data_IF_549242966019
#
_entry.id   IF_549242966019
#
_cell.length_a   1.000
_cell.length_b   1.000
_cell.length_c   1.000
_cell.angle_alpha   90.00
_cell.angle_beta   90.00
_cell.angle_gamma   90.00
#
_symmetry.space_group_name_H-M   'P 1'
#
loop_
_entity.id
_entity.type
_entity.pdbx_description
1 polymer ?
#
# COMPACT_ATOMS: atom_id res chain seq x y z
N UNK A 1 13.93 14.91 15.54
CA UNK A 1 13.07 16.04 14.96
C UNK A 1 13.19 16.50 14.27
N UNK A 2 14.89 17.08 13.88
CA UNK A 2 15.50 17.77 12.36
C UNK A 2 15.39 16.71 11.72
N UNK A 3 15.44 15.49 11.28
CA UNK A 3 15.38 14.14 10.37
C UNK A 3 13.96 14.03 9.72
N UNK A 4 12.91 14.35 10.37
CA UNK A 4 11.70 14.32 10.44
C UNK A 4 11.49 15.20 9.33
N UNK A 5 11.45 16.63 9.80
CA UNK A 5 11.35 17.99 8.89
C UNK A 5 12.43 18.19 7.61
N UNK A 6 13.69 17.32 7.38
CA UNK A 6 14.19 17.29 6.35
C UNK A 6 13.51 16.43 5.26
N UNK A 7 13.24 15.56 5.76
CA UNK A 7 12.77 14.20 5.27
C UNK A 7 11.11 14.37 4.77
N UNK A 8 10.57 15.37 5.46
CA UNK A 8 8.80 16.08 5.19
C UNK A 8 9.58 16.66 3.65
N UNK A 9 10.27 18.02 3.86
CA UNK A 9 10.55 18.82 2.84
C UNK A 9 11.30 18.14 1.69
N UNK A 10 11.61 17.09 1.59
CA UNK A 10 12.91 16.18 0.54
C UNK A 10 11.11 15.07 -0.23
N UNK A 11 10.25 14.47 0.80
CA UNK A 11 9.41 13.60 0.49
C UNK A 11 8.25 14.82 0.27
N UNK A 12 8.02 15.25 -0.80
CA UNK A 12 7.09 15.95 -1.05
C UNK A 12 5.91 15.54 -0.99
N UNK A 13 4.76 16.00 0.16
CA UNK A 13 3.42 15.66 0.12
C UNK A 13 2.91 16.77 -1.00
N UNK A 14 2.44 15.85 -1.73
CA UNK A 14 1.98 16.23 -3.26
C UNK A 14 1.35 17.57 -3.06
N UNK A 15 1.65 18.82 -3.53
CA UNK A 15 0.87 19.64 -3.94
C UNK A 15 0.14 18.83 -4.88
N UNK A 16 -1.10 19.70 -5.29
CA UNK A 16 -1.73 19.24 -6.92
C UNK A 16 -1.05 19.79 -7.91
N UNK A 17 -1.12 18.65 -8.50
CA UNK A 17 -0.93 18.92 -10.24
C UNK A 17 -1.91 19.69 -10.31
N UNK A 18 -1.45 20.88 -11.71
CA UNK A 18 -2.38 21.54 -12.51
C UNK A 18 -3.47 20.62 -12.93
N UNK A 19 -3.27 19.81 -13.04
CA UNK A 19 -4.55 18.96 -14.06
C UNK A 19 -4.50 17.35 -13.92
N UNK A 20 -4.87 16.37 -14.10
CA UNK A 20 -4.60 14.61 -13.63
C UNK A 20 -3.90 14.56 -14.88
N UNK A 21 -3.38 13.31 -14.61
CA UNK A 21 -2.30 12.86 -14.88
C UNK A 21 -2.65 12.77 -16.93
N UNK A 22 -1.64 13.70 -17.42
CA UNK A 22 -2.16 13.27 -18.99
C UNK A 22 -1.41 12.13 -19.63
N UNK A 23 -0.30 10.91 -19.25
CA UNK A 23 -0.25 9.71 -19.29
C UNK A 23 -1.50 8.58 -19.35
N UNK A 24 -2.63 8.91 -19.20
CA UNK A 24 -3.41 8.06 -18.34
C UNK A 24 -5.02 8.96 -18.85
N UNK A 25 -4.82 10.47 -18.95
CA UNK A 25 -6.58 11.13 -19.03
C UNK A 25 -6.06 12.22 -20.44
N UNK A 26 -7.13 12.20 -21.12
CA UNK A 26 -7.29 13.28 -21.89
C UNK A 26 -8.10 14.36 -21.47
N UNK A 27 -8.00 15.81 -21.86
CA UNK A 27 -8.91 16.69 -21.33
C UNK A 27 -9.77 17.21 -22.19
N UNK A 28 -11.31 16.83 -22.35
CA UNK A 28 -12.19 17.58 -23.44
C UNK A 28 -13.10 18.51 -22.85
N UNK A 29 -12.42 19.55 -23.49
CA UNK A 29 -13.59 20.78 -22.38
C UNK A 29 -13.07 21.17 -20.79
N UNK A 30 -13.76 21.07 -19.85
CA UNK A 30 -13.37 21.21 -18.46
C UNK A 30 -13.70 19.78 -17.96
N UNK A 31 -13.87 18.30 -18.58
CA UNK A 31 -13.78 17.11 -18.83
C UNK A 31 -12.42 16.64 -18.45
N UNK A 32 -12.20 15.31 -18.18
CA UNK A 32 -11.36 14.17 -18.54
C UNK A 32 -11.85 13.16 -18.57
N UNK A 33 -11.30 12.25 -20.00
CA UNK A 33 -11.83 11.21 -20.36
C UNK A 33 -10.42 10.48 -20.26
N UNK A 34 -10.31 8.75 -20.39
CA UNK A 34 -9.29 8.21 -20.46
C UNK A 34 -8.88 8.30 -21.88
N UNK A 35 -7.67 8.11 -22.00
CA UNK A 35 -7.14 8.06 -23.69
C UNK A 35 -7.46 6.02 -23.88
N UNK A 36 -7.76 6.19 -25.45
CA UNK A 36 -8.28 5.49 -25.52
C UNK A 36 -6.87 3.79 -25.82
N UNK A 37 -6.20 4.55 -25.68
CA UNK A 37 -4.80 3.31 -25.66
C UNK A 37 -4.82 2.78 -24.22
N UNK A 38 -4.94 3.71 -23.17
CA UNK A 38 -4.92 3.13 -21.64
C UNK A 38 -6.03 2.79 -21.30
N UNK A 39 -7.80 3.01 -21.91
CA UNK A 39 -8.67 1.80 -22.36
C UNK A 39 -7.96 0.84 -22.53
N UNK A 40 -7.64 0.71 -23.65
CA UNK A 40 -7.44 -0.71 -24.59
C UNK A 40 -6.36 -1.62 -23.78
N UNK A 41 -5.39 -1.16 -23.02
CA UNK A 41 -4.22 -1.40 -22.31
C UNK A 41 -4.72 -2.26 -21.22
N UNK A 42 -5.44 -1.27 -20.41
CA UNK A 42 -6.17 -1.81 -19.50
C UNK A 42 -7.39 -3.35 -19.84
N UNK A 43 -8.03 -3.14 -20.71
CA UNK A 43 -8.81 -4.52 -21.16
C UNK A 43 -8.19 -5.97 -21.42
N UNK A 44 -6.99 -5.42 -22.05
CA UNK A 44 -6.06 -6.63 -22.63
C UNK A 44 -5.37 -7.15 -21.50
N UNK A 45 -4.79 -6.29 -20.42
CA UNK A 45 -4.71 -7.06 -19.35
C UNK A 45 -5.15 -7.65 -18.42
N UNK A 46 -6.73 -7.24 -18.20
CA UNK A 46 -7.96 -8.03 -17.27
C UNK A 46 -8.03 -9.45 -18.40
N UNK A 47 -8.11 -9.53 -19.66
CA UNK A 47 -8.15 -10.60 -20.42
C UNK A 47 -6.90 -11.61 -20.05
N UNK A 48 -5.87 -11.22 -19.71
CA UNK A 48 -4.58 -12.47 -19.33
C UNK A 48 -4.52 -13.13 -18.04
N UNK A 49 -6.00 -12.84 -17.18
CA UNK A 49 -5.73 -13.87 -16.46
C UNK A 49 -6.14 -15.23 -16.77
N UNK A 50 -5.42 -16.46 -16.47
CA UNK A 50 -5.38 -17.74 -16.88
C UNK A 50 -6.71 -18.35 -17.31
N UNK A 51 -7.16 -18.52 -15.65
CA UNK A 51 -8.37 -19.02 -15.70
C UNK A 51 -9.89 -18.36 -16.00
N UNK A 52 -9.71 -17.15 -16.21
CA UNK A 52 -10.95 -17.00 -16.50
C UNK A 52 -11.27 -15.25 -17.56
N UNK A 53 -11.55 -14.83 -17.94
CA UNK A 53 -11.77 -13.22 -18.69
C UNK A 53 -12.27 -12.26 -17.94
N UNK A 54 -11.28 -11.52 -17.09
CA UNK A 54 -11.79 -10.66 -15.87
C UNK A 54 -13.30 -9.98 -16.23
N UNK A 55 -12.75 -9.26 -17.65
CA UNK A 55 -13.95 -8.51 -18.16
C UNK A 55 -15.32 -9.55 -18.32
N UNK A 56 -15.31 -10.64 -18.78
CA UNK A 56 -16.51 -11.55 -18.93
C UNK A 56 -17.09 -11.66 -17.83
N UNK A 57 -16.36 -11.54 -16.60
CA UNK A 57 -17.11 -11.53 -14.99
C UNK A 57 -18.00 -10.80 -14.32
N UNK A 58 -17.54 -9.66 -15.12
CA UNK A 58 -17.97 -8.58 -15.10
C UNK A 58 -19.31 -8.26 -14.88
N UNK A 59 -20.03 -7.76 -13.86
CA UNK A 59 -21.40 -7.44 -13.94
C UNK A 59 -21.55 -6.39 -15.27
N UNK A 60 -23.21 -7.12 -15.68
CA UNK A 60 -23.64 -5.96 -16.67
C UNK A 60 -24.61 -5.29 -15.93
N UNK A 61 -24.29 -3.97 -16.23
CA UNK A 61 -25.46 -2.85 -16.13
C UNK A 61 -25.73 -1.95 -17.48
N UNK A 62 -27.32 -1.92 -17.86
CA UNK A 62 -27.47 -1.45 -18.75
C UNK A 62 -26.43 -1.67 -20.18
N UNK A 63 -26.32 -2.90 -20.27
CA UNK A 63 -25.77 -3.86 -21.33
C UNK A 63 -23.98 -3.64 -21.45
N UNK A 64 -23.65 -2.45 -20.68
CA UNK A 64 -22.32 -2.97 -20.10
C UNK A 64 -21.69 -3.32 -19.44
N UNK A 65 -20.49 -3.90 -19.24
CA UNK A 65 -19.74 -4.46 -18.24
C UNK A 65 -19.07 -3.66 -16.76
N UNK A 66 -19.25 -3.31 -15.89
CA UNK A 66 -19.03 -2.70 -14.54
C UNK A 66 -17.71 -2.83 -14.55
N UNK A 67 -16.69 -1.82 -14.88
CA UNK A 67 -15.24 -2.06 -14.51
C UNK A 67 -14.86 -0.24 -14.36
N UNK A 68 -14.52 -0.14 -13.24
CA UNK A 68 -13.94 1.26 -12.39
C UNK A 68 -12.43 1.63 -12.70
N UNK A 69 -12.07 2.58 -13.21
CA UNK A 69 -10.90 3.01 -12.49
C UNK A 69 -11.01 4.10 -11.37
N UNK A 70 -10.22 3.83 -10.06
CA UNK A 70 -9.99 4.60 -9.35
C UNK A 70 -8.95 4.93 -8.57
N UNK A 71 -9.01 5.40 -7.63
CA UNK A 71 -7.46 6.16 -6.90
C UNK A 71 -6.76 7.57 -6.37
N UNK A 72 -5.58 7.54 -6.58
CA UNK A 72 -4.44 8.89 -6.74
C UNK A 72 -4.71 9.33 -8.22
N UNK A 73 -4.83 8.53 -9.22
CA UNK A 73 -4.71 8.93 -10.24
C UNK A 73 -5.90 9.44 -11.40
N UNK A 74 -7.05 9.72 -10.75
CA UNK A 74 -8.39 9.83 -10.48
C UNK A 74 -8.34 11.22 -9.47
N UNK A 75 -7.21 11.64 -9.31
CA UNK A 75 -7.13 13.12 -8.95
C UNK A 75 -6.08 14.00 -9.35
N UNK A 76 -6.11 14.73 -9.01
CA UNK A 76 -4.73 15.85 -9.47
C UNK A 76 -3.76 15.97 -8.19
N UNK A 77 -3.53 14.89 -7.46
CA UNK A 77 -3.11 14.57 -6.70
C UNK A 77 -1.98 13.15 -6.44
N UNK A 78 -1.74 12.99 -7.80
CA UNK A 78 -1.09 11.83 -8.60
C UNK A 78 0.33 11.92 -7.92
N UNK A 79 0.97 10.76 -8.06
CA UNK A 79 2.46 10.77 -8.55
C UNK A 79 2.86 9.76 -9.42
N UNK A 80 4.22 10.18 -9.93
CA UNK A 80 4.57 9.86 -11.10
C UNK A 80 4.73 7.92 -10.64
N UNK A 81 4.88 7.41 -9.78
CA UNK A 81 4.59 6.21 -9.14
C UNK A 81 3.32 5.74 -8.86
N UNK A 82 1.93 6.61 -8.95
CA UNK A 82 1.19 6.23 -8.54
C UNK A 82 0.50 5.04 -9.41
N UNK A 83 0.31 4.35 -8.61
CA UNK A 83 -0.69 2.85 -9.86
C UNK A 83 -2.23 2.82 -10.32
N UNK A 84 -2.34 2.36 -11.12
CA UNK A 84 -3.88 2.25 -11.53
C UNK A 84 -4.54 1.59 -11.13
N UNK A 85 -5.76 1.48 -10.29
CA UNK A 85 -6.31 0.81 -9.73
C UNK A 85 -7.35 0.75 -10.50
N UNK A 86 -7.68 -0.72 -10.89
CA UNK A 86 -9.11 -1.14 -11.54
C UNK A 86 -9.63 -2.02 -10.91
N UNK A 87 -11.18 -1.91 -10.64
CA UNK A 87 -12.18 -2.46 -9.85
C UNK A 87 -12.88 -3.10 -11.38
N UNK A 88 -13.31 -4.52 -10.88
CA UNK A 88 -14.06 -5.41 -11.98
C UNK A 88 -15.00 -5.99 -10.98
N UNK A 89 -16.24 -5.48 -10.87
CA UNK A 89 -17.45 -5.32 -10.15
C UNK A 89 -18.30 -6.82 -10.53
N UNK A 90 -17.87 -8.12 -10.10
CA UNK A 90 -18.37 -9.41 -10.40
C UNK A 90 -19.70 -9.42 -10.04
N UNK A 91 -20.23 -10.25 -11.79
CA UNK A 91 -21.85 -10.71 -11.36
C UNK A 91 -22.11 -11.25 -10.56
N UNK A 92 -23.27 -11.37 -9.80
CA UNK A 92 -23.99 -12.13 -8.81
C UNK A 92 -24.32 -13.77 -9.48
N UNK A 93 -24.25 -13.92 -10.69
CA UNK A 93 -23.83 -15.55 -11.34
C UNK A 93 -22.84 -15.31 -11.67
N UNK A 94 -22.07 -15.09 -11.69
CA UNK A 94 -20.23 -15.23 -11.55
C UNK A 94 -20.23 -16.71 -10.28
N UNK A 95 -19.84 -17.61 -10.53
CA UNK A 95 -19.33 -18.63 -9.78
C UNK A 95 -18.80 -18.59 -8.33
N UNK A 96 -17.56 -17.47 -9.08
CA UNK A 96 -16.65 -16.61 -8.32
C UNK A 96 -17.00 -15.53 -7.31
N UNK A 97 -18.54 -15.15 -7.24
CA UNK A 97 -19.03 -14.36 -6.05
C UNK A 97 -19.04 -14.34 -4.80
N UNK A 98 -18.55 -13.71 -4.19
CA UNK A 98 -17.85 -13.63 -2.67
C UNK A 98 -16.81 -14.20 -2.22
N UNK A 99 -16.23 -15.09 -3.42
CA UNK A 99 -14.81 -16.09 -2.93
C UNK A 99 -13.64 -15.25 -2.68
N UNK A 100 -13.48 -15.05 -1.68
CA UNK A 100 -12.49 -14.03 -1.21
C UNK A 100 -10.71 -14.69 -1.73
N UNK A 101 -10.63 -15.95 -1.66
CA UNK A 101 -9.27 -16.66 -2.40
C UNK A 101 -9.02 -16.58 -3.69
N UNK A 102 -10.26 -16.23 -4.41
CA UNK A 102 -10.02 -15.98 -5.93
C UNK A 102 -9.80 -14.76 -6.06
N UNK A 103 -10.03 -13.76 -5.26
CA UNK A 103 -9.53 -12.41 -5.25
C UNK A 103 -8.28 -12.62 -4.77
N UNK A 104 -7.62 -13.30 -3.52
CA UNK A 104 -6.51 -12.83 -3.31
C UNK A 104 -5.36 -13.47 -4.77
N UNK A 105 -5.75 -15.02 -5.53
CA UNK A 105 -5.12 -15.35 -6.11
C UNK A 105 -5.29 -14.64 -7.65
N UNK A 106 -6.23 -13.44 -8.05
CA UNK A 106 -6.17 -12.86 -9.22
C UNK A 106 -4.66 -11.42 -8.40
N UNK A 107 -5.17 -10.78 -7.16
CA UNK A 107 -4.32 -9.63 -6.81
C UNK A 107 -2.61 -10.67 -6.86
N UNK A 108 -2.61 -11.80 -5.93
CA UNK A 108 -1.55 -12.56 -6.63
C UNK A 108 -0.72 -12.53 -7.77
N UNK A 109 -1.69 -13.18 -8.72
CA UNK A 109 -1.06 -13.59 -9.80
C UNK A 109 -0.36 -11.94 -10.77
N UNK A 110 -1.13 -11.10 -10.53
CA UNK A 110 -1.19 -10.18 -11.60
C UNK A 110 0.74 -9.61 -10.92
N UNK A 111 0.47 -9.45 -9.31
CA UNK A 111 1.64 -9.10 -8.72
C UNK A 111 3.17 -9.79 -9.15
N UNK A 112 3.12 -11.08 -9.31
CA UNK A 112 3.81 -12.43 -9.63
C UNK A 112 4.43 -12.64 -11.07
N UNK A 113 3.46 -11.67 -12.09
CA UNK A 113 3.31 -11.77 -13.35
C UNK A 113 3.82 -10.12 -13.90
N UNK A 114 3.90 -9.35 -12.87
CA UNK A 114 3.65 -7.89 -13.26
C UNK A 114 5.11 -7.40 -14.74
N UNK A 115 5.95 -7.81 -14.38
CA UNK A 115 6.72 -7.48 -15.14
C UNK A 115 6.78 -8.64 -16.52
N UNK A 116 6.44 -9.61 -16.40
CA UNK A 116 6.29 -10.51 -17.73
C UNK A 116 5.20 -10.03 -18.71
N UNK A 117 4.33 -9.27 -18.19
CA UNK A 117 2.52 -9.51 -18.36
C UNK A 117 3.07 -7.61 -19.21
N UNK A 118 4.32 -6.95 -18.66
CA UNK A 118 4.02 -5.64 -18.75
C UNK A 118 3.27 -4.56 -18.25
N UNK A 119 2.61 -4.99 -17.34
CA UNK A 119 1.61 -4.41 -16.03
C UNK A 119 1.09 -3.21 -15.91
N UNK A 120 2.13 -2.51 -16.97
CA UNK A 120 2.09 -0.65 -16.57
C UNK A 120 1.03 -0.14 -17.56
N UNK A 121 0.60 0.82 -17.48
CA UNK A 121 -0.54 1.30 -18.22
C UNK A 121 -0.40 2.78 -18.07
N UNK A 122 0.06 3.35 -19.20
CA UNK A 122 0.78 4.46 -19.42
C UNK A 122 1.70 5.16 -18.43
N UNK A 123 2.90 3.86 -18.35
CA UNK A 123 3.95 4.11 -17.41
C UNK A 123 3.65 4.00 -15.69
N UNK A 124 2.24 3.73 -15.34
CA UNK A 124 1.72 3.79 -14.26
C UNK A 124 0.91 1.99 -14.09
N UNK A 125 1.57 1.83 -12.68
CA UNK A 125 1.51 -0.22 -12.54
C UNK A 125 0.13 -0.62 -12.52
N UNK A 126 -0.22 -1.64 -12.91
CA UNK A 126 -1.83 -1.79 -13.12
C UNK A 126 -1.97 -2.28 -11.97
N UNK A 127 -2.85 -2.73 -11.06
CA UNK A 127 -3.46 -3.12 -9.89
C UNK A 127 -5.10 -3.51 -10.21
N UNK A 128 -4.99 -4.55 -10.04
CA UNK A 128 -6.73 -5.33 -10.34
C UNK A 128 -7.31 -5.45 -8.83
N UNK A 129 -8.21 -5.18 -8.60
CA UNK A 129 -9.43 -5.63 -7.28
C UNK A 129 -10.70 -6.26 -7.61
N UNK A 130 -10.67 -7.65 -7.47
CA UNK A 130 -12.36 -8.02 -8.11
C UNK A 130 -13.09 -7.57 -6.43
N UNK A 131 -14.61 -6.34 -7.13
CA UNK A 131 -15.40 -6.29 -6.14
C UNK A 131 -17.14 -6.95 -6.73
N UNK A 132 -17.72 -7.17 -5.30
CA UNK A 132 -18.52 -8.01 -5.18
C UNK A 132 -19.59 -6.59 -4.81
N UNK A 133 -19.83 -4.91 -4.81
CA UNK A 133 -20.63 -4.04 -4.86
C UNK A 133 -19.51 -2.84 -5.11
N UNK A 134 -20.66 -1.76 -6.05
CA UNK A 134 -19.91 -0.42 -6.14
C UNK A 134 -19.48 0.48 -5.12
N UNK A 135 -19.84 0.13 -3.83
CA UNK A 135 -20.29 1.40 -3.17
C UNK A 135 -19.22 1.88 -2.64
N UNK A 136 -18.11 0.97 -2.09
CA UNK A 136 -16.23 1.42 -1.74
C UNK A 136 -16.14 2.67 -3.18
N UNK A 137 -16.28 2.39 -4.14
CA UNK A 137 -15.54 2.91 -5.30
C UNK A 137 -16.65 4.19 -5.52
N UNK A 138 -17.49 4.31 -5.08
CA UNK A 138 -18.55 5.76 -5.13
C UNK A 138 -17.93 6.48 -4.05
N UNK A 139 -17.18 5.98 -3.01
CA UNK A 139 -17.01 6.59 -1.83
C UNK A 139 -15.11 7.10 -1.86
N UNK A 140 -15.31 6.70 -3.27
CA UNK A 140 -13.40 7.22 -3.52
C UNK A 140 -13.20 8.72 -4.32
N UNK A 141 -12.51 9.23 -4.10
CA UNK A 141 -12.13 11.05 -4.64
C UNK A 141 -11.99 11.18 -5.73
N UNK A 142 -12.35 9.53 -6.87
CA UNK A 142 -12.42 9.75 -7.95
C UNK A 142 -12.97 8.20 -8.37
N UNK A 143 -14.24 7.84 -8.99
CA UNK A 143 -14.55 7.17 -10.43
C UNK A 143 -14.89 7.46 -11.33
N UNK A 144 -14.05 6.08 -12.06
CA UNK A 144 -14.02 6.63 -13.55
C UNK A 144 -15.16 5.29 -14.06
N UNK A 145 -16.15 5.03 -15.02
CA UNK A 145 -16.68 4.04 -15.36
C UNK A 145 -16.15 3.61 -16.78
N UNK A 146 -15.48 2.83 -16.90
CA UNK A 146 -14.31 2.60 -17.72
C UNK A 146 -15.39 2.29 -19.14
N UNK A 147 -16.21 1.35 -19.11
CA UNK A 147 -17.08 0.88 -20.07
C UNK A 147 -18.05 2.13 -21.25
N UNK A 148 -18.41 2.90 -19.71
CA UNK A 148 -19.17 4.05 -20.08
C UNK A 148 -18.42 5.54 -21.03
N UNK A 149 -17.53 5.41 -20.54
CA UNK A 149 -16.34 6.35 -20.67
C UNK A 149 -16.51 7.99 -20.00
N UNK A 150 -17.24 7.49 -18.74
CA UNK A 150 -18.10 8.81 -17.84
C UNK A 150 -17.57 8.56 -16.33
N UNK A 151 -17.04 9.64 -15.66
CA UNK A 151 -17.27 10.00 -13.99
C UNK A 151 -18.52 9.24 -13.74
N UNK A 152 -18.46 8.37 -12.35
CA UNK A 152 -19.65 8.47 -11.46
C UNK A 152 -19.34 9.06 -10.66
N UNK A 153 -17.74 9.50 -9.73
CA UNK A 153 -17.71 10.37 -9.27
C UNK A 153 -16.44 11.29 -9.79
N UNK A 154 -16.37 12.50 -9.25
CA UNK A 154 -15.27 13.46 -9.86
C UNK A 154 -15.14 13.84 -10.98
N UNK A 155 -13.70 14.01 -11.87
CA UNK A 155 -12.34 13.89 -10.68
C UNK A 155 -12.85 14.76 -9.99
N UNK A 156 -11.40 14.82 -8.50
CA UNK A 156 -11.68 15.31 -7.38
C UNK A 156 -9.99 16.62 -8.12
N UNK A 157 -10.26 17.33 -8.41
CA UNK A 157 -9.61 18.57 -8.55
C UNK A 157 -9.47 19.82 -7.48
N UNK A 158 -8.20 19.48 -6.98
CA UNK A 158 -7.93 20.26 -5.32
C UNK A 158 -7.19 21.79 -6.23
N UNK A 159 -7.79 22.43 -5.46
CA UNK A 159 -6.92 23.98 -6.03
C UNK A 159 -5.42 23.71 -5.82
N UNK A 160 -4.38 24.64 -6.22
CA UNK A 160 -2.97 24.51 -6.15
C UNK A 160 -2.87 24.97 -4.80
N UNK A 161 -3.10 25.99 -4.18
CA UNK A 161 -2.88 25.81 -2.94
C UNK A 161 -3.82 25.16 -1.48
N UNK A 162 -4.40 24.10 -2.34
CA UNK A 162 -4.69 22.83 -1.19
C UNK A 162 -3.51 22.63 -0.03
N UNK A 163 -3.50 22.76 0.93
CA UNK A 163 -2.75 22.08 2.22
C UNK A 163 -3.27 20.95 2.30
N UNK A 164 -2.96 20.02 2.44
CA UNK A 164 -3.18 18.60 2.64
C UNK A 164 -3.26 18.73 4.40
N UNK A 165 -2.34 19.69 5.10
CA UNK A 165 -1.90 19.47 6.45
C UNK A 165 -3.17 20.18 7.19
N UNK A 166 -3.59 21.43 6.60
CA UNK A 166 -4.84 21.51 7.75
C UNK A 166 -6.00 21.03 7.08
N UNK A 167 -6.59 20.01 6.39
CA UNK A 167 -7.75 18.83 5.68
C UNK A 167 -7.60 18.13 7.16
N UNK A 168 -6.06 17.59 7.16
CA UNK A 168 -5.70 16.54 7.92
C UNK A 168 -4.84 16.16 9.68
N UNK A 169 -4.97 17.84 10.21
CA UNK A 169 -4.09 18.10 11.02
C UNK A 169 -3.96 17.51 12.45
N UNK A 170 -5.42 16.63 12.43
CA UNK A 170 -5.40 15.57 13.43
C UNK A 170 -4.93 14.32 13.42
N UNK A 171 -4.72 13.65 12.07
CA UNK A 171 -3.94 12.49 11.32
C UNK A 171 -2.56 12.74 11.47
N UNK A 172 -1.98 13.97 11.14
CA UNK A 172 -0.85 14.15 11.43
C UNK A 172 -0.06 14.43 12.88
N UNK A 173 -1.09 14.69 13.67
CA UNK A 173 -0.29 14.37 15.21
C UNK A 173 -0.31 12.95 15.76
N UNK A 174 -1.36 11.83 15.10
CA UNK A 174 -1.06 10.72 15.29
C UNK A 174 -0.26 9.94 14.49
N UNK A 175 0.30 10.18 13.21
CA UNK A 175 0.91 9.91 12.43
C UNK A 175 2.64 10.00 12.84
N UNK A 176 2.98 11.58 13.41
CA UNK A 176 3.93 11.71 13.90
C UNK A 176 4.30 10.90 15.52
N UNK A 177 3.46 10.84 16.23
CA UNK A 177 3.39 9.55 17.58
C UNK A 177 4.00 8.40 16.77
N UNK A 178 3.64 7.82 15.92
CA UNK A 178 3.08 6.41 15.26
C UNK A 178 4.53 6.28 14.83
N UNK A 179 5.06 7.67 14.24
CA UNK A 179 6.80 7.54 13.19
C UNK A 179 7.84 7.36 14.03
N UNK A 180 7.60 8.80 15.88
CA UNK A 180 8.55 8.55 16.32
C UNK A 180 8.82 7.53 17.37
N UNK A 181 7.46 6.30 17.84
CA UNK A 181 7.58 5.53 18.46
C UNK A 181 8.40 4.50 17.15
N UNK A 182 7.96 4.44 15.84
CA UNK A 182 8.75 3.12 14.67
C UNK A 182 10.40 3.69 14.52
N UNK A 183 10.76 4.90 14.94
CA UNK A 183 12.06 5.44 14.55
C UNK A 183 12.55 5.02 15.84
N UNK A 184 11.83 5.26 16.95
CA UNK A 184 12.88 4.20 18.17
C UNK A 184 12.99 3.04 18.10
N UNK A 185 11.88 1.75 17.80
CA UNK A 185 12.08 0.65 17.75
C UNK A 185 13.30 0.27 16.49
N UNK A 186 13.21 1.21 15.35
CA UNK A 186 13.79 1.14 14.26
C UNK A 186 15.78 1.44 14.98
N UNK A 187 15.77 2.19 15.15
CA UNK A 187 16.85 2.36 16.11
C UNK A 187 17.43 1.76 17.18
N UNK A 188 16.55 0.35 17.91
CA UNK A 188 17.33 0.18 19.02
C UNK A 188 17.36 -1.14 17.68
N UNK A 189 16.68 -1.94 17.05
CA UNK A 189 16.71 -3.10 16.14
C UNK A 189 18.59 -2.50 15.61
N UNK A 190 18.51 -1.82 15.27
CA UNK A 190 19.66 -1.26 14.24
C UNK A 190 21.35 -1.09 15.28
N UNK A 191 20.78 -0.79 16.37
CA UNK A 191 21.61 -1.27 17.76
C UNK A 191 22.51 -2.17 17.95
N UNK A 192 21.18 -3.35 17.72
CA UNK A 192 20.98 -5.04 18.77
C UNK A 192 22.13 -5.69 17.12
N UNK A 193 21.89 -5.20 15.76
CA UNK A 193 22.54 -5.76 14.93
C UNK A 193 24.26 -5.41 15.20
N UNK A 194 24.18 -4.07 15.17
CA UNK A 194 25.62 -3.50 15.46
C UNK A 194 26.33 -4.31 16.40
N UNK A 195 25.55 -4.64 17.59
CA UNK A 195 26.21 -5.37 18.62
C UNK A 195 26.54 -6.76 18.37
N UNK A 196 25.50 -7.67 17.81
CA UNK A 196 25.61 -8.40 17.46
C UNK A 196 26.91 -8.85 16.51
N UNK A 197 27.32 -8.09 15.50
CA UNK A 197 28.19 -7.96 14.46
C UNK A 197 29.72 -8.23 15.20
N UNK A 198 29.93 -7.09 16.50
CA UNK A 198 30.71 -6.73 17.52
C UNK A 198 31.18 -7.95 18.23
N UNK A 199 30.07 -8.39 18.50
CA UNK A 199 30.73 -10.37 19.44
C UNK A 199 30.95 -11.14 18.27
N UNK A 200 30.28 -11.26 17.07
CA UNK A 200 30.79 -11.94 15.90
C UNK A 200 31.80 -11.96 15.34
N UNK A 201 32.51 -10.57 15.05
CA UNK A 201 33.72 -10.67 14.98
C UNK A 201 34.77 -11.22 16.12
N UNK A 202 34.76 -10.25 17.81
CA UNK A 202 35.20 -10.78 18.85
C UNK A 202 35.16 -12.32 18.69
N UNK A 203 34.82 -13.02 18.94
CA UNK A 203 34.33 -14.53 18.63
C UNK A 203 35.14 -15.30 17.38
N UNK A 204 35.84 -14.47 16.19
CA UNK A 204 37.09 -14.95 15.64
C UNK A 204 38.16 -14.62 15.97
N UNK A 205 38.55 -14.02 16.87
CA UNK A 205 39.83 -13.40 17.45
C UNK A 205 40.07 -14.16 18.47
N UNK A 206 39.24 -14.28 19.22
CA UNK A 206 40.11 -15.18 20.81
C UNK A 206 40.43 -16.76 21.22
N UNK A 207 40.79 -17.19 21.94
CA UNK A 207 40.91 -18.57 21.99
C UNK A 207 39.62 -19.11 22.35
N UNK A 208 39.85 -20.53 21.43
CA UNK A 208 38.71 -21.33 21.54
C UNK A 208 37.96 -21.80 23.12
N UNK A 209 39.10 -22.12 24.12
CA UNK A 209 38.17 -22.20 25.21
C UNK A 209 37.78 -20.54 26.09
N UNK A 210 37.69 -19.76 25.53
CA UNK A 210 36.75 -18.40 26.10
C UNK A 210 35.94 -18.27 25.31
N UNK A 211 35.84 -18.72 24.24
CA UNK A 211 34.24 -18.29 23.38
C UNK A 211 32.91 -18.41 24.09
N UNK A 212 32.92 -19.27 25.00
CA UNK A 212 31.17 -19.70 25.24
C UNK A 212 30.54 -18.17 25.75
N UNK A 213 31.04 -17.81 26.33
CA UNK A 213 30.60 -16.49 27.31
C UNK A 213 30.02 -15.69 26.03
N UNK A 214 31.26 -15.46 24.81
CA UNK A 214 30.78 -14.77 23.95
C UNK A 214 29.99 -15.43 23.00
N UNK A 215 29.64 -16.28 23.19
CA UNK A 215 28.57 -17.48 22.10
C UNK A 215 27.31 -17.39 23.06
N UNK A 216 27.10 -17.38 24.13
CA UNK A 216 25.79 -17.21 24.90
C UNK A 216 25.32 -16.13 24.54
N UNK A 217 26.28 -14.81 24.53
CA UNK A 217 25.93 -13.09 24.08
C UNK A 217 25.35 -13.15 22.84
N UNK A 218 25.89 -13.83 22.03
CA UNK A 218 25.43 -13.57 20.68
C UNK A 218 24.24 -14.52 20.37
N UNK A 219 23.74 -15.38 21.37
CA UNK A 219 22.87 -15.98 21.06
C UNK A 219 21.72 -14.83 22.10
N UNK A 220 22.03 -14.35 22.81
CA UNK A 220 20.90 -13.35 23.59
C UNK A 220 21.06 -12.39 22.43
N UNK A 221 22.12 -11.16 21.89
CA UNK A 221 21.86 -10.89 21.03
C UNK A 221 20.88 -11.41 19.65
N UNK A 222 20.81 -12.18 19.15
CA UNK A 222 19.86 -12.88 18.33
C UNK A 222 18.44 -13.05 18.79
N UNK A 223 18.58 -13.48 20.17
CA UNK A 223 16.79 -13.26 20.83
C UNK A 223 16.11 -11.71 20.38
N UNK A 224 17.34 -11.08 21.06
CA UNK A 224 17.14 -9.09 21.24
C UNK A 224 16.69 -8.59 19.85
N UNK A 225 17.44 -9.21 18.69
CA UNK A 225 17.10 -9.06 16.73
C UNK A 225 15.67 -9.07 16.97
N UNK A 226 15.30 -10.41 16.81
CA UNK A 226 14.32 -11.42 16.86
C UNK A 226 12.93 -11.21 17.38
N UNK A 227 13.39 -10.58 18.67
CA UNK A 227 12.32 -9.57 19.57
C UNK A 227 11.71 -8.71 18.77
N UNK A 228 12.85 -7.26 18.35
CA UNK A 228 12.62 -6.44 18.11
C UNK A 228 11.87 -6.42 16.57
N UNK A 229 12.09 -7.09 15.90
CA UNK A 229 11.46 -7.65 14.88
C UNK A 229 9.75 -8.07 14.77
N UNK A 230 9.41 -8.93 15.92
CA UNK A 230 8.21 -9.24 16.16
C UNK A 230 7.57 -8.30 16.97
N UNK A 231 8.11 -6.93 17.68
CA UNK A 231 7.53 -5.70 18.08
C UNK A 231 7.04 -4.86 16.78
N UNK A 232 7.92 -4.89 15.95
CA UNK A 232 7.49 -4.31 14.69
C UNK A 232 6.95 -4.72 14.15
N UNK A 233 6.67 -5.82 13.78
CA UNK A 233 5.20 -6.54 13.01
C UNK A 233 4.34 -6.51 14.14
N UNK A 234 3.82 -6.70 15.28
CA UNK A 234 2.93 -6.02 16.67
C UNK A 234 2.49 -5.11 15.79
N UNK A 235 3.03 -3.99 15.93
CA UNK A 235 2.87 -2.59 15.29
C UNK A 235 2.33 -2.80 14.37
N UNK A 236 3.08 -3.49 12.99
CA UNK A 236 2.60 -2.88 11.61
C UNK A 236 0.95 -4.05 11.24
N UNK A 237 0.75 -4.99 12.51
CA UNK A 237 -0.49 -5.67 12.38
C UNK A 237 -1.64 -4.46 13.16
N UNK A 238 -1.25 -3.55 13.93
CA UNK A 238 -2.59 -3.00 14.91
C UNK A 238 -2.72 -1.90 13.74
N UNK A 239 -1.46 -0.88 12.94
CA UNK A 239 -2.19 -0.11 12.23
C UNK A 239 -2.54 -0.58 11.19
N UNK A 240 -2.53 -1.53 10.54
CA UNK A 240 -3.60 -2.18 9.62
C UNK A 240 -4.72 -3.01 9.90
N UNK A 241 -5.03 -3.30 10.81
CA UNK A 241 -6.20 -3.66 11.92
C UNK A 241 -7.26 -2.37 11.79
N UNK A 242 -6.47 -1.53 12.53
CA UNK A 242 -6.70 -0.07 12.67
C UNK A 242 -7.67 0.27 11.19
N UNK A 243 -6.94 0.34 10.47
CA UNK A 243 -7.59 0.72 9.01
C UNK A 243 -8.91 -0.22 8.63
N UNK A 244 -8.46 -1.68 8.73
CA UNK A 244 -9.67 -2.24 8.42
C UNK A 244 -10.64 -2.17 9.05
N UNK A 245 -10.46 -1.49 10.58
CA UNK A 245 -12.03 -1.30 11.49
C UNK A 245 -12.98 -0.33 10.53
N UNK A 246 -11.92 0.92 10.65
CA UNK A 246 -12.49 2.28 9.79
C UNK A 246 -12.84 2.01 8.25
N UNK A 247 -12.72 0.82 7.68
CA UNK A 247 -12.92 0.57 6.79
C UNK A 247 -14.05 -0.40 6.48
N UNK A 248 -14.82 -0.29 7.22
CA UNK A 248 -16.41 -1.60 7.21
C UNK A 248 -17.00 -0.66 6.41
N UNK A 249 -17.63 -1.71 5.79
CA UNK A 249 -18.53 -1.56 4.07
C UNK A 249 -19.53 -0.17 4.52
N UNK A 250 -19.54 1.03 4.03
CA UNK A 250 -20.39 1.60 4.48
C UNK A 250 -21.39 1.79 3.49
N UNK A 251 -22.60 1.69 3.67
CA UNK A 251 -23.80 2.04 2.25
C UNK A 251 -23.58 3.30 2.22
N UNK A 252 -23.55 3.75 0.53
CA UNK A 252 -23.90 4.60 -0.43
C UNK A 252 -24.88 5.77 0.43
N UNK A 253 -25.46 4.88 1.00
CA UNK A 253 -26.61 5.70 1.64
C UNK A 253 -26.15 6.02 3.48
N UNK A 254 -25.53 5.08 3.82
CA UNK A 254 -24.81 5.51 5.51
C UNK A 254 -24.25 6.78 5.40
N UNK A 255 -23.04 6.93 4.10
CA UNK A 255 -21.97 7.79 3.60
C UNK A 255 -22.69 9.31 3.53
N UNK A 256 -23.70 9.43 3.05
CA UNK A 256 -24.92 10.78 2.44
C UNK A 256 -25.66 11.02 3.73
N UNK A 257 -25.80 10.02 4.77
CA UNK A 257 -26.61 10.19 6.21
C UNK A 257 -25.69 10.64 7.37
N UNK A 258 -24.15 9.96 8.04
CA UNK A 258 -23.08 10.00 8.54
C UNK A 258 -21.45 10.48 7.96
N UNK A 259 -21.62 12.00 8.24
CA UNK A 259 -20.73 12.60 7.98
C UNK A 259 -19.60 12.41 8.66
N UNK A 260 -19.54 12.28 10.12
CA UNK A 260 -18.70 11.44 11.29
C UNK A 260 -18.27 9.98 10.81
N UNK A 261 -19.24 9.15 10.07
CA UNK A 261 -18.06 7.92 9.63
C UNK A 261 -17.40 7.93 8.09
N UNK A 262 -17.80 9.12 7.40
CA UNK A 262 -16.95 9.41 5.88
C UNK A 262 -15.70 10.07 6.60
N UNK A 263 -15.49 10.91 7.39
CA UNK A 263 -14.48 11.16 7.95
C UNK A 263 -13.40 10.20 8.87
N UNK A 264 -13.87 9.81 9.89
CA UNK A 264 -13.34 8.34 9.99
C UNK A 264 -12.56 7.43 9.39
N UNK A 265 -13.29 7.18 7.91
CA UNK A 265 -12.94 6.20 6.68
C UNK A 265 -11.64 7.24 5.94
N UNK A 266 -11.91 8.40 5.69
CA UNK A 266 -11.02 8.78 5.31
C UNK A 266 -9.63 9.28 6.11
N UNK A 267 -9.94 9.74 6.91
CA UNK A 267 -8.92 9.94 8.31
C UNK A 267 -7.59 8.47 8.24
N UNK A 268 -8.60 7.16 8.70
CA UNK A 268 -7.82 6.43 8.75
C UNK A 268 -7.24 5.23 7.41
N UNK A 269 -7.31 5.80 6.27
CA UNK A 269 -7.17 5.45 4.83
C UNK A 269 -5.81 7.00 4.76
N UNK A 270 -5.69 8.20 5.43
CA UNK A 270 -4.74 9.23 5.16
C UNK A 270 -3.57 8.36 6.04
N UNK A 271 -3.71 8.39 7.39
CA UNK A 271 -3.41 7.62 7.99
C UNK A 271 -2.09 6.46 7.38
N UNK A 272 -3.45 5.33 6.86
CA UNK A 272 -2.16 4.75 6.43
C UNK A 272 -1.23 4.77 5.38
N UNK A 273 -1.87 5.39 4.17
CA UNK A 273 -0.86 6.47 3.69
C UNK A 273 0.30 6.53 3.81
N UNK A 274 0.22 7.58 5.00
CA UNK A 274 1.44 8.31 5.16
C UNK A 274 2.11 7.82 6.43
N UNK A 275 1.74 6.44 6.86
CA UNK A 275 3.20 5.65 7.72
C UNK A 275 3.77 5.02 6.33
N UNK A 276 3.03 4.22 5.26
CA UNK A 276 3.31 3.66 3.80
C UNK A 276 4.54 4.54 3.72
N UNK A 277 4.21 5.97 3.15
CA UNK A 277 5.38 7.29 2.72
C UNK A 277 6.87 6.91 3.67
N UNK A 278 7.10 6.13 4.69
CA UNK A 278 8.40 6.26 5.83
C UNK A 278 8.60 4.59 5.11
N UNK A 279 8.01 4.02 4.42
CA UNK A 279 8.83 2.79 3.90
C UNK A 279 8.46 1.96 5.27
N UNK A 280 8.06 2.09 6.41
CA UNK A 280 8.14 1.18 7.29
C UNK A 280 7.27 -0.10 7.59
N UNK A 281 6.05 -0.25 7.00
CA UNK A 281 5.58 -1.11 6.31
C UNK A 281 5.76 -2.28 5.78
N UNK A 282 6.47 -1.60 4.91
CA UNK A 282 7.26 -2.72 3.52
C UNK A 282 8.57 -3.25 4.37
N UNK A 283 9.57 -2.59 5.13
CA UNK A 283 10.76 -2.99 5.81
C UNK A 283 10.43 -3.58 6.75
N UNK A 284 9.01 -3.51 7.54
CA UNK A 284 8.55 -4.84 8.37
C UNK A 284 8.44 -5.31 8.10
N UNK A 285 7.82 -5.77 6.48
CA UNK A 285 7.56 -7.27 6.10
C UNK A 285 8.38 -8.02 5.70
N UNK A 286 9.46 -7.18 5.28
CA UNK A 286 10.62 -7.52 4.04
C UNK A 286 11.30 -8.40 5.90
N UNK A 287 11.54 -7.64 7.29
CA UNK A 287 12.17 -8.21 8.28
C UNK A 287 11.08 -9.47 8.49
N UNK A 288 10.00 -9.26 8.79
CA UNK A 288 9.08 -10.53 8.87
C UNK A 288 9.36 -11.65 8.13
N UNK A 289 9.28 -11.69 6.51
CA UNK A 289 10.43 -12.99 5.64
C UNK A 289 11.44 -13.22 6.32
N UNK A 290 12.20 -12.80 7.06
CA UNK A 290 13.19 -13.59 7.18
C UNK A 290 13.21 -14.60 8.75
N UNK A 291 11.85 -14.46 9.15
CA UNK A 291 11.75 -15.47 10.65
C UNK A 291 11.38 -16.70 10.06
N UNK A 292 11.54 -17.82 10.43
CA UNK A 292 11.27 -18.95 10.43
C UNK A 292 10.14 -19.62 10.49
N UNK A 293 9.78 -20.90 10.15
CA UNK A 293 8.41 -21.36 10.32
C UNK A 293 7.90 -21.18 12.39
N UNK A 294 9.03 -21.14 12.76
CA UNK A 294 8.66 -21.60 14.24
C UNK A 294 8.70 -19.98 14.40
N UNK A 295 8.68 -18.88 13.37
CA UNK A 295 8.92 -17.27 13.97
C UNK A 295 10.34 -17.41 14.53
N UNK A 296 11.63 -17.70 14.27
CA UNK A 296 12.48 -17.37 14.79
C UNK A 296 14.01 -17.00 13.59
N UNK A 297 14.46 -15.89 14.03
CA UNK A 297 15.69 -15.73 13.45
C UNK A 297 17.32 -16.92 13.61
N UNK A 298 17.65 -17.30 12.39
CA UNK A 298 19.09 -17.94 11.76
C UNK A 298 19.91 -16.78 11.93
N UNK A 299 21.00 -17.38 12.53
CA UNK A 299 22.38 -16.36 12.24
C UNK A 299 22.93 -16.26 11.17
N UNK A 300 22.60 -16.85 10.29
CA UNK A 300 22.73 -16.42 8.75
C UNK A 300 21.96 -15.07 8.27
N UNK A 301 20.74 -14.78 8.97
CA UNK A 301 19.79 -13.83 8.20
C UNK A 301 20.24 -12.36 8.76
N UNK A 302 20.96 -12.81 9.71
CA UNK A 302 21.11 -11.22 10.20
C UNK A 302 21.99 -10.45 9.41
N UNK A 303 22.49 -11.35 8.66
CA UNK A 303 23.22 -9.97 7.41
C UNK A 303 22.09 -9.57 6.57
N UNK A 304 21.31 -10.66 5.93
CA UNK A 304 20.36 -9.75 5.33
C UNK A 304 19.09 -8.82 6.26
N UNK A 305 19.04 -9.31 7.44
CA UNK A 305 18.60 -8.12 8.38
C UNK A 305 19.17 -6.15 8.13
N UNK A 306 20.34 -6.80 8.07
CA UNK A 306 21.46 -5.46 7.74
C UNK A 306 21.34 -4.84 6.81
N UNK A 307 21.22 -5.63 5.43
CA UNK A 307 20.85 -5.02 3.91
C UNK A 307 19.30 -4.26 4.37
N UNK A 308 18.61 -4.76 4.87
CA UNK A 308 17.57 -4.08 4.76
C UNK A 308 17.00 -2.76 5.95
N UNK A 309 17.89 -3.01 6.45
CA UNK A 309 18.07 -1.76 7.58
C UNK A 309 18.99 -0.47 6.96
N UNK A 310 19.92 -0.97 6.33
CA UNK A 310 20.95 -0.44 5.22
C UNK A 310 21.94 0.04 6.59
N UNK A 311 22.45 -0.76 7.64
CA UNK A 311 23.51 -0.33 8.45
C UNK A 311 24.54 -1.06 8.25
#
# INVERSE_FOLDING_TARGET
>A
MIKLFEYLEESSIDFPQKDLDFKVWKKVGDNYVIKSKVKRQILNLLSKYPEEDLVDMAKVKNGLKVIHVIGSICTNQYLDDSDIDVHVIVSQDSKYFGDEDFQKDVIKWYAANADELKAYVGEHKFEVYMQYNETQDLLSAGCYDLMNDKWITGPRIYPLDYDPYEDFADVFQDVHAIVADADKLFGELKRDVIDYDVIKLALQKIPKSQRQHLKDRLQDKLQEIEDDIHLLYKERKDWVEARRKSSKPVTVEDAKNDVKLVKQWRDANALFKFINRYKYLKTIRDLEELLDEEDKLNHKDVDDVKDILKV
#
